data_IF_478548145195
#
_entry.id   IF_478548145195
#
_cell.length_a   1.000
_cell.length_b   1.000
_cell.length_c   1.000
_cell.angle_alpha   90.00
_cell.angle_beta   90.00
_cell.angle_gamma   90.00
#
_symmetry.space_group_name_H-M   'P 1'
#
loop_
_entity.id
_entity.type
_entity.pdbx_description
1 polymer ?
#
# COMPACT_ATOMS: atom_id res chain seq x y z
N UNK A 1 26.71 -22.14 57.80
CA UNK A 1 27.20 -21.83 56.04
C UNK A 1 27.09 -22.89 54.84
N UNK A 2 25.85 -22.57 54.32
CA UNK A 2 25.79 -22.47 53.09
C UNK A 2 25.64 -21.50 52.10
N UNK A 3 26.47 -21.23 51.30
CA UNK A 3 26.30 -20.22 49.95
C UNK A 3 25.39 -20.81 49.47
N UNK A 4 24.00 -20.09 48.65
CA UNK A 4 23.48 -21.46 48.15
C UNK A 4 23.97 -20.21 46.00
N UNK A 5 24.19 -21.39 45.43
CA UNK A 5 24.77 -21.25 44.22
C UNK A 5 23.45 -20.38 43.30
N UNK A 6 23.22 -19.61 43.17
CA UNK A 6 22.52 -18.65 42.10
C UNK A 6 22.54 -18.85 40.87
N UNK A 7 22.12 -20.51 40.55
CA UNK A 7 21.33 -20.45 39.27
C UNK A 7 21.21 -19.19 38.24
N UNK A 8 21.45 -18.27 37.72
CA UNK A 8 21.08 -17.14 36.75
C UNK A 8 20.15 -17.86 35.24
N UNK A 9 19.11 -18.23 35.54
CA UNK A 9 18.13 -19.26 34.45
C UNK A 9 18.60 -17.63 33.36
N UNK A 10 18.35 -16.73 33.22
CA UNK A 10 18.86 -15.55 32.35
C UNK A 10 19.84 -15.98 31.00
N UNK A 11 20.77 -16.70 31.54
CA UNK A 11 21.88 -16.87 30.38
C UNK A 11 21.90 -17.89 29.35
N UNK A 12 20.70 -18.87 29.21
CA UNK A 12 20.86 -19.57 29.00
C UNK A 12 19.50 -19.33 27.09
N UNK A 13 19.45 -18.44 27.06
CA UNK A 13 18.31 -17.81 25.31
C UNK A 13 19.89 -17.76 24.26
N UNK A 14 20.09 -18.37 23.19
CA UNK A 14 20.99 -18.36 22.77
C UNK A 14 20.74 -17.25 22.13
N UNK A 15 21.50 -15.84 21.62
CA UNK A 15 21.28 -15.28 21.14
C UNK A 15 20.51 -14.87 19.58
N UNK A 16 20.93 -16.13 19.02
CA UNK A 16 20.13 -16.55 17.82
C UNK A 16 18.82 -17.16 17.42
N UNK A 17 18.10 -17.72 19.24
CA UNK A 17 16.86 -17.72 19.78
C UNK A 17 15.81 -16.00 18.71
N UNK A 18 16.28 -15.19 19.85
CA UNK A 18 16.32 -13.98 20.22
C UNK A 18 15.70 -13.19 18.99
N UNK A 19 16.60 -13.49 18.11
CA UNK A 19 16.56 -12.94 16.22
C UNK A 19 15.30 -13.50 15.51
N UNK A 20 14.81 -15.20 15.91
CA UNK A 20 14.24 -15.99 15.37
C UNK A 20 12.64 -15.38 15.88
N UNK A 21 12.75 -15.27 16.81
CA UNK A 21 11.42 -14.60 17.79
C UNK A 21 10.91 -13.57 17.20
N UNK A 22 11.80 -12.19 16.80
CA UNK A 22 12.00 -11.03 16.55
C UNK A 22 11.19 -11.14 15.19
N UNK A 23 11.63 -12.09 14.47
CA UNK A 23 11.39 -12.51 13.01
C UNK A 23 9.51 -12.75 13.02
N UNK A 24 9.63 -13.44 14.22
CA UNK A 24 8.30 -14.10 13.72
C UNK A 24 6.98 -13.09 14.37
N UNK A 25 7.45 -12.69 15.19
CA UNK A 25 6.79 -11.10 15.63
C UNK A 25 6.43 -10.45 14.77
N UNK A 26 7.41 -9.96 13.75
CA UNK A 26 7.40 -8.62 12.68
C UNK A 26 6.75 -9.20 11.71
N UNK A 27 6.53 -10.62 11.31
CA UNK A 27 5.73 -11.32 9.88
C UNK A 27 4.10 -11.05 9.59
N UNK A 28 3.91 -10.32 11.04
CA UNK A 28 1.91 -10.17 10.60
C UNK A 28 1.83 -8.65 10.03
N UNK A 29 3.42 -7.63 10.14
CA UNK A 29 3.43 -6.49 9.58
C UNK A 29 3.27 -6.41 8.12
N UNK A 30 3.89 -7.48 7.90
CA UNK A 30 3.97 -7.50 5.94
C UNK A 30 2.35 -7.38 5.18
N UNK A 31 1.32 -7.39 6.14
CA UNK A 31 -0.06 -7.62 5.61
C UNK A 31 -0.66 -6.06 4.27
N UNK A 32 0.49 -5.14 4.58
CA UNK A 32 0.14 -3.67 3.55
C UNK A 32 0.07 -3.73 2.18
N UNK A 33 0.62 -5.05 1.01
CA UNK A 33 0.34 -5.01 -0.21
C UNK A 33 -0.39 -5.81 -0.64
N UNK A 34 -1.56 -5.08 -1.40
CA UNK A 34 -2.80 -5.85 -2.29
C UNK A 34 -1.61 -6.70 -3.57
N UNK A 35 -1.39 -7.90 -3.20
CA UNK A 35 -0.45 -8.45 -3.72
C UNK A 35 -1.50 -9.52 -4.04
N UNK A 36 -2.09 -9.79 -5.18
CA UNK A 36 -3.25 -11.21 -5.52
C UNK A 36 -2.64 -12.08 -6.94
N UNK A 37 -2.70 -13.56 -6.03
CA UNK A 37 -2.22 -14.40 -7.74
C UNK A 37 -3.73 -14.34 -8.51
N UNK A 38 -3.10 -14.55 -9.82
CA UNK A 38 -4.29 -15.01 -10.84
C UNK A 38 -4.65 -13.84 -11.70
N UNK A 39 -5.79 -13.63 -12.31
CA UNK A 39 -6.60 -12.54 -12.91
C UNK A 39 -6.69 -11.55 -12.26
N UNK A 40 -7.12 -10.38 -12.55
CA UNK A 40 -7.07 -9.14 -11.93
C UNK A 40 -9.15 -9.64 -11.57
N UNK A 41 -9.50 -9.18 -10.47
CA UNK A 41 -10.86 -9.12 -9.85
C UNK A 41 -11.71 -8.41 -10.89
N UNK A 42 -12.62 -8.52 -11.23
CA UNK A 42 -13.74 -7.65 -11.86
C UNK A 42 -14.54 -6.98 -10.49
N UNK A 43 -14.41 -5.69 -10.44
CA UNK A 43 -14.93 -5.21 -9.21
C UNK A 43 -16.31 -4.58 -9.79
N UNK A 44 -17.53 -4.20 -9.13
CA UNK A 44 -18.79 -3.62 -9.45
C UNK A 44 -18.17 -2.21 -9.90
N UNK A 45 -18.50 -2.05 -10.81
CA UNK A 45 -19.16 -0.35 -11.51
C UNK A 45 -19.79 0.30 -10.86
N UNK A 46 -20.12 1.73 -11.17
CA UNK A 46 -20.80 2.13 -10.58
C UNK A 46 -22.19 2.95 -12.09
N UNK A 47 -23.21 1.76 -11.15
CA UNK A 47 -24.45 2.01 -12.06
C UNK A 47 -24.98 3.91 -12.17
N UNK A 48 -25.13 4.00 -13.64
CA UNK A 48 -25.94 4.98 -13.73
C UNK A 48 -24.57 6.48 -14.19
N UNK A 49 -23.44 6.32 -14.44
CA UNK A 49 -22.37 6.76 -14.34
C UNK A 49 -22.79 8.16 -15.28
N UNK A 50 -22.71 8.97 -15.02
CA UNK A 50 -22.72 10.28 -15.27
C UNK A 50 -21.74 11.34 -15.69
N UNK A 51 -21.50 10.74 -17.09
CA UNK A 51 -19.90 11.69 -17.28
C UNK A 51 -19.30 12.86 -17.08
N UNK A 52 -20.47 13.54 -17.38
CA UNK A 52 -20.59 15.13 -17.82
C UNK A 52 -20.64 15.54 -16.00
N UNK A 53 -20.96 15.43 -15.03
CA UNK A 53 -20.24 15.59 -13.65
C UNK A 53 -19.28 15.22 -13.15
N UNK A 54 -18.51 13.78 -14.02
CA UNK A 54 -16.81 13.69 -13.81
C UNK A 54 -15.68 14.58 -14.19
N UNK A 55 -16.10 15.37 -15.54
CA UNK A 55 -15.61 16.19 -16.29
C UNK A 55 -14.72 17.12 -15.31
N UNK A 56 -13.88 17.72 -15.39
CA UNK A 56 -13.10 19.14 -15.13
C UNK A 56 -12.18 18.30 -14.45
N UNK A 57 -11.20 19.11 -13.16
CA UNK A 57 -10.21 18.27 -12.43
C UNK A 57 -10.08 17.79 -10.96
N UNK A 58 -9.50 16.78 -10.99
CA UNK A 58 -9.36 15.94 -10.00
C UNK A 58 -7.96 16.21 -9.40
N UNK A 59 -8.09 15.90 -7.49
CA UNK A 59 -6.43 15.55 -7.19
C UNK A 59 -6.58 14.42 -6.87
N UNK A 60 -5.33 13.97 -7.19
CA UNK A 60 -4.92 12.48 -6.18
C UNK A 60 -4.82 12.88 -4.90
N UNK A 61 -5.27 12.25 -4.04
CA UNK A 61 -5.28 12.04 -2.23
C UNK A 61 -4.51 11.55 -2.32
N UNK A 62 -4.39 9.95 -2.35
CA UNK A 62 -3.72 8.50 -2.33
C UNK A 62 -3.42 7.69 -3.21
N UNK A 63 -2.36 7.34 -3.68
CA UNK A 63 -2.21 5.86 -4.12
C UNK A 63 -1.13 4.83 -3.93
N UNK A 64 -1.34 3.55 -4.95
CA UNK A 64 -0.17 2.92 -4.94
C UNK A 64 1.13 3.56 -5.61
N UNK A 65 2.45 2.81 -5.03
CA UNK A 65 3.59 3.26 -5.51
C UNK A 65 3.54 2.98 -7.09
N UNK A 66 3.64 3.74 -8.24
CA UNK A 66 3.88 3.56 -9.68
C UNK A 66 5.19 4.12 -9.93
N UNK A 67 5.43 3.86 -10.99
CA UNK A 67 6.99 4.30 -11.56
C UNK A 67 6.53 5.78 -12.37
N UNK A 68 5.70 6.08 -13.00
CA UNK A 68 5.05 6.78 -14.09
C UNK A 68 4.80 7.99 -13.34
N UNK A 69 4.60 8.07 -12.25
CA UNK A 69 3.88 9.33 -11.65
C UNK A 69 4.77 9.45 -10.24
N UNK A 70 6.31 10.31 -10.40
CA UNK A 70 6.88 10.66 -9.37
C UNK A 70 7.19 11.89 -8.59
N UNK A 71 6.14 12.79 -9.25
CA UNK A 71 5.80 14.38 -8.71
C UNK A 71 5.08 14.42 -7.40
N UNK A 72 4.41 15.10 -7.09
CA UNK A 72 3.36 16.11 -6.19
C UNK A 72 2.72 16.24 -6.30
N UNK A 73 1.36 16.70 -5.57
CA UNK A 73 -0.22 17.61 -6.42
C UNK A 73 -0.21 16.88 -7.38
N UNK A 74 -0.25 16.18 -7.58
CA UNK A 74 -0.86 15.00 -8.99
C UNK A 74 -2.29 15.46 -9.23
N UNK A 75 -2.54 15.99 -10.49
CA UNK A 75 -3.93 16.47 -11.03
C UNK A 75 -4.20 15.69 -12.06
N UNK A 76 -5.32 15.50 -12.21
CA UNK A 76 -6.15 14.67 -13.36
C UNK A 76 -7.30 15.44 -14.21
N UNK A 77 -6.64 15.89 -15.30
CA UNK A 77 -8.28 17.15 -15.62
C UNK A 77 -9.07 15.85 -16.82
N UNK A 78 -10.13 15.71 -16.86
CA UNK A 78 -10.70 14.90 -17.71
C UNK A 78 -12.01 16.31 -18.66
N UNK A 79 -11.83 15.67 -19.92
CA UNK A 79 -12.29 16.64 -20.79
C UNK A 79 -12.64 15.79 -22.19
N UNK A 80 -13.93 16.24 -22.56
CA UNK A 80 -15.26 14.91 -23.86
C UNK A 80 -14.23 15.44 -25.05
N UNK A 81 -13.72 14.95 -25.87
CA UNK A 81 -13.48 15.24 -27.57
C UNK A 81 -14.88 15.33 -28.31
N UNK A 82 -14.77 15.65 -29.63
CA UNK A 82 -15.18 15.98 -30.43
C UNK A 82 -15.80 13.78 -30.62
N UNK A 83 -14.81 13.24 -30.73
CA UNK A 83 -14.93 11.51 -31.38
C UNK A 83 -16.19 11.01 -30.07
N UNK A 84 -16.64 11.70 -29.36
CA UNK A 84 -17.43 11.36 -27.95
C UNK A 84 -16.03 10.50 -26.79
N UNK A 85 -15.00 10.36 -26.73
CA UNK A 85 -13.49 9.55 -25.94
C UNK A 85 -13.53 10.48 -25.38
N UNK A 86 -12.95 10.42 -23.93
CA UNK A 86 -12.31 11.67 -22.58
C UNK A 86 -10.90 11.42 -22.96
N UNK A 87 -10.95 12.74 -22.43
CA UNK A 87 -8.84 13.20 -22.74
C UNK A 87 -8.86 13.35 -21.35
N UNK A 88 -7.63 12.55 -20.81
CA UNK A 88 -7.04 12.87 -19.36
C UNK A 88 -5.61 13.57 -19.46
N UNK A 89 -5.90 14.51 -18.43
CA UNK A 89 -4.49 15.26 -18.56
C UNK A 89 -3.86 15.03 -17.30
N UNK A 90 -2.38 14.52 -16.87
CA UNK A 90 -2.20 13.90 -15.55
C UNK A 90 -0.81 15.28 -15.73
N UNK A 91 -0.58 15.81 -14.37
CA UNK A 91 0.00 16.96 -13.97
C UNK A 91 0.55 17.01 -12.94
N UNK A 92 1.84 17.35 -12.65
CA UNK A 92 2.58 17.49 -11.11
C UNK A 92 3.91 18.30 -11.09
N UNK A 93 3.68 18.79 -9.38
CA UNK A 93 4.82 19.90 -9.33
C UNK A 93 5.80 19.31 -9.21
#
# INVERSE_FOLDING_TARGET
MPITSHCNIAQLLPRTMSAVYLVLLLLPLVSAQTFHWGPCPSPAVQPGFNVQKYLGRWYEIERLPNSFEKGKCIEANYSLRKDGTIRVLNSQL
#
